data_IF_832303721757
#
_entry.id   IF_832303721757
#
_cell.length_a   1.000
_cell.length_b   1.000
_cell.length_c   1.000
_cell.angle_alpha   90.00
_cell.angle_beta   90.00
_cell.angle_gamma   90.00
#
_symmetry.space_group_name_H-M   'P 1'
#
loop_
_entity.id
_entity.type
_entity.pdbx_description
1 polymer ?
#
# COMPACT_ATOMS: atom_id res chain seq x y z
N UNK A 1 -47.07 22.75 17.01
CA UNK A 1 -47.44 22.92 15.64
C UNK A 1 -46.75 21.69 15.07
N UNK A 2 -47.79 20.18 14.91
CA UNK A 2 -47.39 19.05 14.22
C UNK A 2 -47.20 18.93 12.67
N UNK A 3 -45.95 19.08 11.98
CA UNK A 3 -45.53 18.55 10.56
C UNK A 3 -45.63 16.97 10.49
N UNK A 4 -46.74 16.98 9.87
CA UNK A 4 -47.02 15.46 9.02
C UNK A 4 -46.02 15.33 8.16
N UNK A 5 -45.24 14.24 8.19
CA UNK A 5 -44.33 13.87 7.13
C UNK A 5 -45.58 12.88 6.22
N UNK A 6 -45.63 13.01 4.91
CA UNK A 6 -46.67 12.10 3.94
C UNK A 6 -45.36 11.12 3.15
N UNK A 7 -45.79 10.27 3.29
CA UNK A 7 -45.07 8.82 2.48
C UNK A 7 -45.89 8.67 1.80
N UNK A 8 -45.14 9.20 0.14
CA UNK A 8 -45.40 8.44 -1.10
C UNK A 8 -45.01 7.33 -1.07
N UNK A 9 -46.38 6.28 -1.75
CA UNK A 9 -45.57 4.95 -2.45
C UNK A 9 -45.66 4.89 -3.41
N UNK A 10 -44.79 4.67 -4.50
CA UNK A 10 -45.09 4.71 -5.58
C UNK A 10 -44.85 3.23 -6.21
N UNK A 11 -45.74 2.39 -6.51
CA UNK A 11 -45.53 1.34 -7.06
C UNK A 11 -45.12 1.38 -8.95
N UNK A 12 -44.33 0.28 -9.05
CA UNK A 12 -44.35 0.70 -10.66
C UNK A 12 -43.41 -0.60 -10.62
N UNK A 13 -44.64 -1.75 -11.21
CA UNK A 13 -43.80 -2.94 -11.70
C UNK A 13 -43.54 -3.08 -13.30
N UNK A 14 -42.22 -3.43 -13.34
CA UNK A 14 -41.18 -3.31 -14.69
C UNK A 14 -39.99 -3.80 -14.40
N UNK A 15 -40.30 -5.03 -15.35
CA UNK A 15 -38.73 -6.05 -15.43
C UNK A 15 -37.29 -5.61 -15.88
N UNK A 16 -36.30 -5.33 -15.33
CA UNK A 16 -35.07 -4.75 -15.48
C UNK A 16 -33.76 -4.76 -14.64
N UNK A 17 -33.08 -5.86 -14.97
CA UNK A 17 -31.92 -5.71 -14.35
C UNK A 17 -31.55 -4.42 -13.62
N UNK A 18 -31.70 -4.17 -12.02
CA UNK A 18 -30.33 -2.50 -11.67
C UNK A 18 -29.82 -3.51 -10.72
N UNK A 19 -28.52 -3.51 -10.96
CA UNK A 19 -27.26 -3.40 -9.81
C UNK A 19 -27.71 -2.39 -8.33
N UNK A 20 -28.37 -3.21 -7.10
CA UNK A 20 -28.71 -2.25 -6.38
C UNK A 20 -27.17 -2.10 -5.42
N UNK A 21 -27.14 -0.30 -6.14
CA UNK A 21 -26.40 -0.22 -4.96
C UNK A 21 -26.55 -0.26 -3.86
N UNK A 22 -26.09 -0.40 -2.58
CA UNK A 22 -26.05 0.00 -1.64
C UNK A 22 -25.72 0.52 -1.12
N UNK A 23 -25.99 1.77 -1.21
CA UNK A 23 -25.36 2.89 -0.35
C UNK A 23 -25.60 2.98 1.08
N UNK A 24 -24.77 2.48 1.70
CA UNK A 24 -24.63 2.86 3.50
C UNK A 24 -24.62 4.31 3.84
N UNK A 25 -25.66 5.10 3.76
CA UNK A 25 -25.30 5.84 4.53
C UNK A 25 -24.95 6.58 5.71
N UNK A 26 -24.06 5.94 6.45
CA UNK A 26 -23.62 6.01 8.09
C UNK A 26 -22.28 6.54 8.11
N UNK A 27 -22.03 7.99 8.55
CA UNK A 27 -20.57 8.36 9.16
C UNK A 27 -19.62 8.31 8.22
N UNK A 28 -19.49 9.61 8.02
CA UNK A 28 -18.16 10.09 7.67
C UNK A 28 -17.73 9.97 5.90
N UNK A 29 -17.93 10.67 5.11
CA UNK A 29 -17.29 10.75 3.59
C UNK A 29 -16.14 9.55 3.15
N UNK A 30 -16.17 8.12 3.65
CA UNK A 30 -15.47 7.50 3.03
C UNK A 30 -15.78 6.68 2.16
N UNK A 31 -15.55 7.47 0.91
CA UNK A 31 -15.80 6.52 -0.66
C UNK A 31 -14.21 5.70 -0.83
N UNK A 32 -14.49 4.53 -0.57
CA UNK A 32 -12.72 3.78 -1.18
C UNK A 32 -13.33 3.71 -2.71
N UNK A 33 -12.45 4.41 -3.03
CA UNK A 33 -12.73 4.16 -5.02
C UNK A 33 -12.22 2.34 -5.31
N UNK A 34 -13.25 2.37 -5.46
CA UNK A 34 -13.01 0.96 -6.43
C UNK A 34 -12.07 0.30 -7.21
N UNK A 35 -11.64 1.65 -8.20
CA UNK A 35 -10.40 1.71 -9.19
C UNK A 35 -10.12 1.12 -8.91
N UNK A 36 -9.21 1.03 -7.82
CA UNK A 36 -7.57 0.96 -7.26
C UNK A 36 -6.59 2.02 -7.20
N UNK A 37 -7.53 2.83 -7.03
CA UNK A 37 -6.62 4.97 -7.12
C UNK A 37 -6.44 4.75 -5.89
N UNK A 38 -5.33 5.33 -5.13
CA UNK A 38 -4.68 5.70 -3.76
C UNK A 38 -6.06 6.69 -3.65
N UNK A 39 -6.32 7.03 -2.03
CA UNK A 39 -6.74 7.83 -1.58
C UNK A 39 -6.07 9.24 -1.49
N UNK A 40 -6.96 9.89 -1.57
CA UNK A 40 -6.18 11.63 -1.53
C UNK A 40 -5.19 11.98 -0.58
N UNK A 41 -5.32 11.21 0.79
CA UNK A 41 -4.31 11.59 1.23
C UNK A 41 -2.79 10.78 1.21
N UNK A 42 -2.28 10.10 0.10
CA UNK A 42 -1.42 9.68 -0.44
C UNK A 42 -1.07 10.06 -2.10
N UNK A 43 -1.00 11.22 -1.53
CA UNK A 43 -1.40 12.16 -2.91
C UNK A 43 -0.10 11.90 -3.92
N UNK A 44 1.38 12.14 -3.18
CA UNK A 44 2.25 11.48 -4.05
C UNK A 44 2.62 9.70 -4.31
N UNK A 45 1.35 9.07 -3.84
CA UNK A 45 1.54 7.82 -4.57
C UNK A 45 0.99 7.46 -5.84
N UNK A 46 1.38 7.59 -6.74
CA UNK A 46 1.33 6.95 -8.49
C UNK A 46 1.38 5.83 -8.65
N UNK A 47 0.04 5.77 -9.81
CA UNK A 47 0.08 4.06 -10.17
C UNK A 47 1.39 4.52 -10.80
N UNK A 48 1.94 3.13 -10.88
CA UNK A 48 2.59 2.83 -12.24
C UNK A 48 1.85 1.73 -13.37
N UNK A 49 1.97 2.63 -14.30
CA UNK A 49 1.44 2.24 -15.78
C UNK A 49 1.94 1.18 -16.16
N UNK A 50 2.91 1.09 -16.06
CA UNK A 50 3.94 -0.39 -16.84
C UNK A 50 3.93 -1.68 -16.40
N UNK A 51 3.72 -1.15 -14.85
CA UNK A 51 3.72 -2.47 -13.88
C UNK A 51 4.82 -2.82 -14.11
N UNK A 52 6.03 -2.79 -14.39
CA UNK A 52 7.19 -3.27 -14.43
C UNK A 52 7.61 -4.63 -12.98
N UNK A 53 8.29 -5.60 -13.82
CA UNK A 53 8.33 -6.41 -12.39
C UNK A 53 9.76 -5.71 -11.81
N UNK A 54 9.54 -5.92 -10.38
CA UNK A 54 10.17 -5.07 -8.79
C UNK A 54 11.94 -5.54 -9.26
N UNK A 55 12.62 -4.83 -8.61
CA UNK A 55 14.12 -5.04 -9.36
C UNK A 55 14.09 -6.13 -8.45
N UNK A 56 15.78 -6.82 -8.93
CA UNK A 56 15.93 -7.94 -7.90
C UNK A 56 16.97 -7.44 -7.63
N UNK A 57 16.67 -7.19 -6.07
CA UNK A 57 17.76 -6.40 -5.21
C UNK A 57 18.02 -7.55 -4.30
N UNK A 58 18.88 -7.28 -3.41
CA UNK A 58 19.47 -7.98 -2.88
C UNK A 58 19.47 -7.16 -0.78
N UNK A 59 18.80 -7.54 0.18
CA UNK A 59 18.84 -7.01 1.80
C UNK A 59 19.17 -8.00 1.93
N UNK A 60 19.31 -7.83 3.74
CA UNK A 60 19.82 -8.55 5.04
C UNK A 60 18.53 -8.03 5.84
N UNK A 61 17.82 -9.06 6.75
CA UNK A 61 16.98 -8.81 7.95
C UNK A 61 17.75 -8.73 9.30
N UNK A 62 17.43 -8.99 10.37
CA UNK A 62 18.02 -8.34 11.76
C UNK A 62 19.24 -9.25 12.43
N UNK A 63 19.08 -10.93 11.44
CA UNK A 63 20.26 -12.13 11.94
C UNK A 63 20.95 -11.85 10.85
N UNK A 64 21.14 -11.14 9.82
CA UNK A 64 21.95 -11.13 8.92
C UNK A 64 21.64 -12.20 7.98
N UNK A 65 20.32 -12.61 7.62
CA UNK A 65 19.86 -13.19 6.69
C UNK A 65 19.72 -12.70 4.96
N UNK A 66 20.25 -12.97 4.44
CA UNK A 66 20.26 -12.47 2.59
C UNK A 66 18.63 -13.03 2.22
N UNK A 67 18.03 -11.60 2.19
CA UNK A 67 16.45 -11.67 1.60
C UNK A 67 16.23 -11.17 -0.10
N UNK A 68 15.42 -11.77 -0.86
CA UNK A 68 15.39 -10.49 -1.80
C UNK A 68 13.61 -10.51 -1.74
N UNK A 69 13.22 -9.59 -2.74
CA UNK A 69 11.80 -9.25 -3.36
C UNK A 69 11.06 -10.04 -3.89
N UNK A 70 11.70 -11.35 -4.06
CA UNK A 70 11.46 -13.09 -4.43
C UNK A 70 10.66 -13.79 -3.30
N UNK A 71 11.12 -13.36 -1.68
CA UNK A 71 11.09 -14.14 -0.95
C UNK A 71 9.46 -13.43 -0.31
N UNK A 72 8.90 -12.64 -0.41
CA UNK A 72 7.91 -12.02 -0.07
C UNK A 72 6.65 -12.33 -1.28
N UNK A 73 6.71 -12.84 -2.73
CA UNK A 73 5.59 -13.50 -3.51
C UNK A 73 4.76 -13.95 -2.60
N UNK A 74 3.09 -13.66 -3.47
CA UNK A 74 1.97 -14.26 -2.50
C UNK A 74 1.39 -13.04 -1.81
N UNK A 75 2.21 -12.34 -1.34
CA UNK A 75 1.84 -10.83 -0.38
C UNK A 75 2.07 -9.49 -1.47
N UNK A 76 1.65 -8.51 -0.93
CA UNK A 76 2.22 -7.26 -1.23
C UNK A 76 3.19 -6.77 -0.84
N UNK A 77 3.86 -6.10 -1.22
CA UNK A 77 5.04 -5.61 -0.34
C UNK A 77 4.92 -3.75 -0.02
N UNK A 78 5.35 -3.39 1.07
CA UNK A 78 5.53 -2.17 0.42
C UNK A 78 7.14 -1.34 1.07
N UNK A 79 7.53 -1.38 0.34
CA UNK A 79 9.20 -1.36 0.20
C UNK A 79 9.11 0.01 0.38
N UNK A 80 9.88 0.60 1.55
CA UNK A 80 9.95 1.71 1.69
C UNK A 80 11.76 2.03 2.02
N UNK A 81 12.64 2.86 1.50
CA UNK A 81 14.00 3.44 1.33
C UNK A 81 13.92 4.36 2.16
N UNK A 82 15.19 4.36 3.31
CA UNK A 82 15.16 5.40 3.94
C UNK A 82 16.43 5.52 4.39
N UNK A 83 17.30 6.47 5.83
CA UNK A 83 18.44 6.71 5.91
C UNK A 83 18.53 7.33 7.11
N UNK A 84 19.07 7.09 8.18
CA UNK A 84 19.37 8.06 9.76
C UNK A 84 19.38 9.40 9.46
N UNK A 85 19.97 9.56 8.25
CA UNK A 85 20.42 11.24 8.05
C UNK A 85 19.28 11.99 7.26
N UNK A 86 18.49 11.08 6.90
CA UNK A 86 16.77 11.43 6.06
C UNK A 86 15.80 12.40 6.98
N UNK A 87 15.99 13.41 7.23
CA UNK A 87 14.94 14.04 8.37
C UNK A 87 13.22 13.57 8.01
N UNK A 88 12.73 13.83 6.19
CA UNK A 88 11.57 13.15 6.37
C UNK A 88 11.39 11.79 6.26
N UNK A 89 11.81 11.29 6.26
CA UNK A 89 12.58 9.78 6.21
C UNK A 89 12.10 9.48 7.61
N UNK A 90 12.85 10.08 8.63
CA UNK A 90 12.57 9.80 10.07
C UNK A 90 11.03 10.49 10.45
N UNK A 91 10.25 11.21 10.04
CA UNK A 91 9.09 11.93 10.04
C UNK A 91 8.17 11.01 9.74
N UNK A 92 8.23 10.30 9.25
CA UNK A 92 7.45 9.48 8.82
C UNK A 92 7.27 7.76 9.56
N UNK A 93 8.45 7.51 10.02
CA UNK A 93 8.36 6.21 10.52
C UNK A 93 7.44 5.93 11.32
N UNK A 94 7.55 6.80 12.43
CA UNK A 94 6.19 6.54 13.41
C UNK A 94 4.62 6.09 13.00
N UNK A 95 4.45 6.54 12.04
CA UNK A 95 2.91 6.46 10.99
C UNK A 95 3.39 5.53 10.38
N UNK A 96 4.90 5.02 9.94
CA UNK A 96 4.76 3.54 8.94
C UNK A 96 4.53 2.23 10.16
N UNK A 97 5.23 2.46 11.29
CA UNK A 97 5.00 1.15 12.49
C UNK A 97 3.59 1.30 12.73
N UNK A 98 2.88 1.95 13.12
CA UNK A 98 1.40 2.49 12.98
C UNK A 98 0.68 1.58 11.94
N UNK A 99 1.29 2.13 10.79
CA UNK A 99 0.16 1.67 9.67
C UNK A 99 1.03 -0.16 9.63
N UNK A 100 1.97 -0.31 10.11
CA UNK A 100 2.23 -2.27 10.04
C UNK A 100 1.76 -2.76 10.94
N UNK A 101 1.18 -2.41 12.35
CA UNK A 101 0.19 -3.07 12.90
C UNK A 101 -0.80 -3.10 12.82
N UNK A 102 -1.47 -1.73 12.25
CA UNK A 102 -3.04 -2.11 11.44
C UNK A 102 -3.17 -2.53 10.27
N UNK A 103 -2.36 -3.32 9.44
CA UNK A 103 -2.33 -4.02 8.35
C UNK A 103 -2.39 -5.41 8.68
N UNK A 104 -3.46 -6.53 7.66
CA UNK A 104 -2.96 -7.93 7.74
C UNK A 104 -1.83 -8.58 7.12
N UNK A 105 -0.86 -9.00 8.07
CA UNK A 105 0.60 -9.00 8.03
C UNK A 105 0.75 -10.51 6.83
N UNK A 106 -0.22 -11.22 6.61
CA UNK A 106 -0.31 -12.49 6.07
C UNK A 106 -0.74 -12.16 4.24
N UNK A 107 -0.95 -10.76 4.26
CA UNK A 107 -0.81 -10.19 3.00
C UNK A 107 -0.28 -9.21 2.54
N UNK A 108 -0.07 -8.18 3.29
CA UNK A 108 0.65 -6.97 3.46
C UNK A 108 2.39 -7.16 4.20
N UNK A 109 2.87 -7.08 3.72
CA UNK A 109 4.15 -7.00 4.52
C UNK A 109 4.77 -5.47 3.89
N UNK A 110 5.48 -4.72 4.94
CA UNK A 110 6.01 -3.35 5.06
C UNK A 110 7.53 -3.82 4.78
N UNK A 111 8.37 -3.40 4.10
CA UNK A 111 9.94 -3.53 4.29
C UNK A 111 10.63 -2.28 4.29
N UNK A 112 10.75 -1.54 5.23
CA UNK A 112 11.55 -0.44 5.76
C UNK A 112 13.19 -1.04 5.62
N UNK A 113 13.85 -0.57 4.09
CA UNK A 113 15.20 -0.61 4.58
C UNK A 113 16.02 0.29 4.14
N UNK A 114 16.67 -0.03 5.36
CA UNK A 114 18.01 1.07 5.48
C UNK A 114 19.04 1.08 4.29
N UNK A 115 19.36 2.33 3.90
CA UNK A 115 20.40 2.22 3.07
C UNK A 115 21.80 2.36 3.54
N UNK A 116 22.16 2.79 4.74
CA UNK A 116 23.49 2.97 5.09
C UNK A 116 24.36 1.88 5.47
N UNK A 117 23.94 0.56 4.84
CA UNK A 117 24.87 -0.54 5.26
C UNK A 117 25.28 -0.39 7.03
N UNK A 118 24.71 -0.31 7.90
CA UNK A 118 24.66 -0.04 9.41
C UNK A 118 24.41 -1.65 9.94
N UNK A 119 25.22 -1.73 11.13
CA UNK A 119 24.54 -3.12 11.75
C UNK A 119 23.16 -3.00 12.58
N UNK A 120 22.67 -4.22 12.56
CA UNK A 120 20.97 -4.42 12.52
C UNK A 120 20.64 -4.09 14.21
N UNK A 121 21.80 -3.75 14.60
CA UNK A 121 21.48 -2.93 16.11
C UNK A 121 21.25 -1.60 16.30
N UNK A 122 22.08 -0.93 15.49
CA UNK A 122 22.53 0.42 15.43
C UNK A 122 21.30 0.39 15.13
N UNK A 123 20.71 0.20 13.51
CA UNK A 123 19.14 0.64 13.08
C UNK A 123 17.68 0.50 13.99
N UNK A 124 18.17 -0.93 14.81
CA UNK A 124 16.58 -1.57 15.87
C UNK A 124 16.87 -0.19 16.70
N UNK A 125 17.76 0.46 17.17
CA UNK A 125 18.02 1.54 18.45
C UNK A 125 17.50 2.53 17.68
N UNK A 126 18.25 2.95 16.66
CA UNK A 126 17.43 4.31 15.68
C UNK A 126 16.09 4.07 15.93
N UNK A 127 15.62 3.08 15.42
CA UNK A 127 13.62 3.07 15.02
C UNK A 127 12.93 3.04 16.17
N UNK A 128 13.57 2.73 17.60
CA UNK A 128 13.21 3.02 18.64
C UNK A 128 13.26 4.30 19.27
N UNK A 129 14.06 4.77 18.94
CA UNK A 129 13.98 5.73 19.36
C UNK A 129 13.26 7.03 18.75
N UNK A 130 12.67 6.40 17.49
CA UNK A 130 12.24 7.23 16.93
C UNK A 130 10.43 6.89 16.94
N UNK A 131 10.53 6.27 17.20
CA UNK A 131 8.75 5.27 17.64
C UNK A 131 8.56 4.51 16.85
N UNK A 132 9.36 3.64 16.16
CA UNK A 132 8.76 2.66 15.59
C UNK A 132 9.66 1.53 15.29
N UNK A 133 9.75 1.28 16.94
CA UNK A 133 10.59 0.03 17.45
C UNK A 133 9.65 -1.60 17.27
N UNK A 134 8.70 -0.97 16.68
CA UNK A 134 7.98 -2.55 16.18
C UNK A 134 7.87 -2.79 14.58
N UNK A 135 8.76 -1.63 13.60
CA UNK A 135 9.34 -1.99 12.49
C UNK A 135 10.37 -2.70 12.36
N UNK A 136 10.32 -4.16 11.28
CA UNK A 136 11.26 -4.95 11.38
C UNK A 136 12.60 -4.13 10.84
N UNK A 137 13.98 -4.81 10.87
CA UNK A 137 14.76 -4.52 10.44
C UNK A 137 15.28 -4.86 8.86
N UNK A 138 15.67 -4.08 8.07
CA UNK A 138 16.04 -4.68 6.63
C UNK A 138 17.35 -3.51 6.07
N UNK A 139 18.49 -4.14 5.93
CA UNK A 139 19.50 -3.44 5.69
C UNK A 139 20.40 -3.42 3.80
N UNK A 140 19.79 -3.06 3.48
CA UNK A 140 20.04 -3.10 1.75
C UNK A 140 21.43 -2.21 1.61
N UNK A 141 22.20 -3.28 0.20
CA UNK A 141 23.63 -2.21 -0.18
C UNK A 141 23.07 -1.25 -0.39
N UNK A 142 23.45 0.17 -0.47
CA UNK A 142 22.81 1.25 -0.72
C UNK A 142 23.18 1.59 -2.32
N UNK A 143 24.25 1.30 -2.96
CA UNK A 143 24.35 1.28 -4.49
C UNK A 143 23.28 0.84 -5.25
N UNK A 144 23.24 -0.68 -4.61
CA UNK A 144 22.23 -1.70 -5.26
C UNK A 144 21.07 -1.72 -5.42
N UNK A 145 20.04 -1.39 -4.12
CA UNK A 145 19.15 -0.35 -3.74
C UNK A 145 18.89 0.84 -4.39
N UNK A 146 19.18 1.52 -4.63
CA UNK A 146 19.16 2.57 -5.03
C UNK A 146 19.21 2.96 -6.71
N UNK A 147 20.16 2.13 -7.27
CA UNK A 147 20.61 1.39 -8.61
C UNK A 147 18.78 0.50 -9.04
N UNK A 148 18.31 -0.16 -8.75
CA UNK A 148 17.50 -1.17 -8.54
C UNK A 148 15.91 -0.67 -8.79
N UNK A 149 15.77 0.39 -8.12
CA UNK A 149 14.85 1.58 -7.74
C UNK A 149 14.61 2.80 -8.26
N UNK A 150 16.01 3.08 -9.33
CA UNK A 150 15.99 4.12 -9.63
C UNK A 150 15.59 5.37 -8.65
N UNK A 151 16.19 5.25 -7.94
CA UNK A 151 15.86 6.38 -6.37
C UNK A 151 16.94 7.58 -6.64
N UNK A 152 15.95 8.85 -6.68
CA UNK A 152 16.19 10.52 -6.91
C UNK A 152 16.33 10.99 -5.54
N UNK A 153 15.40 10.45 -4.72
CA UNK A 153 15.19 11.09 -3.28
C UNK A 153 14.58 10.13 -2.45
N UNK A 154 14.48 10.35 -1.24
CA UNK A 154 14.29 9.68 0.33
C UNK A 154 13.45 10.44 0.64
N UNK A 155 12.45 10.17 1.76
CA UNK A 155 11.94 8.38 1.35
C UNK A 155 11.45 8.05 0.46
N UNK A 156 11.92 6.84 -0.62
CA UNK A 156 11.10 6.28 -1.58
C UNK A 156 10.26 5.03 -1.37
N UNK A 157 8.85 5.31 -1.48
CA UNK A 157 8.12 4.06 -1.12
C UNK A 157 7.22 3.66 -2.65
N UNK A 158 7.85 2.34 -2.41
CA UNK A 158 7.25 1.24 -3.71
C UNK A 158 6.52 0.14 -3.01
N UNK A 159 5.16 -0.05 -4.04
CA UNK A 159 4.23 -0.55 -3.38
C UNK A 159 4.49 -2.16 -5.13
N UNK A 160 3.94 -3.00 -4.24
CA UNK A 160 4.90 -4.45 -5.32
C UNK A 160 3.31 -5.29 -4.97
N UNK A 161 2.94 -5.42 -5.94
CA UNK A 161 1.72 -6.49 -6.06
C UNK A 161 2.46 -8.15 -5.50
N UNK A 162 1.11 -8.96 -5.38
CA UNK A 162 1.40 -10.51 -4.88
C UNK A 162 2.28 -11.43 -6.13
N UNK A 163 1.97 -10.65 -7.39
CA UNK A 163 3.04 -11.40 -8.54
C UNK A 163 4.40 -10.72 -8.49
N UNK A 164 4.93 -9.74 -7.60
CA UNK A 164 5.99 -8.58 -7.89
C UNK A 164 6.30 -8.09 -8.58
N UNK A 165 5.33 -7.26 -9.22
CA UNK A 165 4.97 -5.92 -9.97
C UNK A 165 4.54 -5.11 -9.16
N UNK A 166 5.68 -3.62 -9.65
CA UNK A 166 5.67 -2.47 -9.55
C UNK A 166 4.28 -2.08 -9.30
N UNK A 167 3.21 -1.64 -8.37
CA UNK A 167 1.40 -1.05 -8.87
C UNK A 167 1.64 0.36 -8.69
N UNK A 168 2.42 0.88 -7.87
CA UNK A 168 2.79 2.49 -7.39
C UNK A 168 4.28 3.26 -6.92
N UNK A 169 4.41 4.33 -6.97
CA UNK A 169 5.35 4.93 -5.88
C UNK A 169 5.24 5.75 -5.33
N UNK A 170 5.73 6.22 -4.65
CA UNK A 170 5.87 7.74 -4.09
C UNK A 170 7.00 7.96 -3.49
N UNK A 171 7.32 9.73 -4.20
CA UNK A 171 8.92 10.09 -3.65
C UNK A 171 8.77 10.85 -2.80
N UNK A 172 8.91 11.04 -1.63
CA UNK A 172 9.07 12.15 -0.09
C UNK A 172 7.99 11.26 0.38
N UNK A 173 7.70 11.71 1.89
CA UNK A 173 6.76 11.36 2.76
C UNK A 173 5.09 11.72 2.69
N UNK A 174 4.32 10.44 3.67
CA UNK A 174 3.16 10.12 2.74
C UNK A 174 2.30 10.38 4.40
N UNK A 175 0.82 10.10 4.29
CA UNK A 175 -0.12 9.95 5.78
C UNK A 175 -0.58 8.57 5.89
N UNK A 176 0.84 7.81 6.39
CA UNK A 176 0.59 6.12 5.96
C UNK A 176 -0.37 5.86 6.78
N UNK A 177 -0.11 6.22 8.06
CA UNK A 177 -1.31 5.96 9.43
C UNK A 177 -2.63 6.56 9.22
N UNK A 178 -2.92 7.21 8.14
CA UNK A 178 -4.03 7.86 7.93
C UNK A 178 -5.49 6.64 7.71
N UNK A 179 -6.33 6.58 8.30
CA UNK A 179 -7.31 5.66 8.37
C UNK A 179 -7.78 5.17 6.40
N UNK A 180 -7.99 5.97 5.76
CA UNK A 180 -7.91 6.04 4.26
C UNK A 180 -6.69 5.11 3.57
N UNK A 181 -5.54 5.15 4.36
CA UNK A 181 -4.34 4.45 3.99
C UNK A 181 -4.44 3.30 4.01
N UNK A 182 -5.00 2.99 5.25
CA UNK A 182 -5.11 1.61 6.38
C UNK A 182 -6.17 0.80 5.18
N UNK A 183 -7.44 1.55 5.32
CA UNK A 183 -8.48 1.22 4.57
C UNK A 183 -7.69 0.31 2.52
N UNK A 184 -7.01 1.51 2.13
CA UNK A 184 -6.71 1.49 0.59
C UNK A 184 -5.86 -0.09 0.51
N UNK A 185 -4.74 0.22 1.40
CA UNK A 185 -3.98 -0.74 1.14
C UNK A 185 -4.46 -2.47 2.06
N UNK A 186 -5.52 -2.41 2.58
CA UNK A 186 -6.46 -3.59 2.99
C UNK A 186 -7.17 -4.35 1.98
N UNK A 187 -7.79 -3.40 1.18
CA UNK A 187 -8.79 -3.30 0.15
C UNK A 187 -8.30 -3.71 -0.82
N UNK A 188 -6.97 -3.28 -1.52
CA UNK A 188 -6.22 -4.23 -2.41
C UNK A 188 -5.42 -5.64 -2.37
N UNK A 189 -4.96 -5.83 -1.25
CA UNK A 189 -4.59 -6.66 -0.79
C UNK A 189 -5.63 -7.89 -0.25
N UNK A 190 -6.86 -7.89 -0.77
CA UNK A 190 -7.75 -8.67 -0.42
C UNK A 190 -7.75 -9.45 -1.46
N UNK A 191 -8.40 -11.03 -0.90
CA UNK A 191 -8.58 -11.74 -2.39
C UNK A 191 -9.44 -11.42 -3.20
N UNK A 192 -9.43 -11.75 -4.73
CA UNK A 192 -10.40 -11.46 -5.32
C UNK A 192 -11.59 -12.45 -5.04
N UNK A 193 -12.36 -12.56 -5.39
CA UNK A 193 -13.45 -12.86 -5.38
C UNK A 193 -13.70 -14.05 -6.23
N UNK A 194 -13.87 -15.03 -6.35
CA UNK A 194 -13.28 -16.19 -7.54
C UNK A 194 -14.76 -15.88 -8.45
N UNK A 195 -14.45 -15.28 -9.64
CA UNK A 195 -15.46 -15.54 -10.47
C UNK A 195 -15.11 -14.03 -11.55
N UNK A 196 -14.09 -13.17 -11.04
CA UNK A 196 -13.77 -11.62 -11.87
C UNK A 196 -12.67 -11.93 -13.08
N UNK A 197 -12.93 -13.44 -13.68
CA UNK A 197 -11.92 -13.09 -14.23
C UNK A 197 -13.01 -12.39 -15.89
N UNK A 198 -11.85 -11.62 -16.76
CA UNK A 198 -12.02 -10.98 -17.44
C UNK A 198 -13.46 -11.44 -18.46
N UNK A 199 -14.10 -10.45 -18.76
CA UNK A 199 -15.50 -10.70 -19.72
C UNK A 199 -14.22 -10.10 -21.05
N UNK A 200 -13.36 -10.90 -21.45
CA UNK A 200 -12.48 -10.94 -22.65
C UNK A 200 -13.53 -10.02 -23.59
N UNK A 201 -12.88 -9.01 -24.27
CA UNK A 201 -13.58 -8.71 -25.64
C UNK A 201 -13.42 -9.42 -26.66
N UNK A 202 -14.26 -10.00 -26.72
CA UNK A 202 -14.37 -11.06 -27.88
C UNK A 202 -14.42 -9.94 -29.39
N UNK A 203 -13.39 -9.57 -29.56
CA UNK A 203 -13.30 -9.41 -31.04
C UNK A 203 -14.14 -9.32 -32.33
N UNK A 204 -14.85 -8.84 -32.94
CA UNK A 204 -16.29 -8.93 -33.86
C UNK A 204 -15.59 -10.03 -35.32
N UNK A 205 -16.39 -11.02 -35.37
CA UNK A 205 -16.06 -12.02 -36.43
C UNK A 205 -15.52 -10.61 -38.14
N UNK A 206 -14.64 -11.40 -38.82
CA UNK A 206 -14.46 -10.96 -40.08
C UNK A 206 -15.93 -10.86 -41.18
#
# INVERSE_FOLDING_TARGET
MKRRTRLIFILSAGFGSSLIAIVLRGISGFSVDLRGQPPAVLDKLKLTQQRPVAPAVSFVDAKGKALSLADFRGRYVLVNLWATWCAPCIAELPALARLNASLPQERVTILPIDLEELDAARVGYFLKLHGAEAMPVYIGREQDVMRGFVVNELPLTVLIDANGHELARAAGPQKWDDPASVAYLTAISAPRPAGSQHAGTSAPPR
#
